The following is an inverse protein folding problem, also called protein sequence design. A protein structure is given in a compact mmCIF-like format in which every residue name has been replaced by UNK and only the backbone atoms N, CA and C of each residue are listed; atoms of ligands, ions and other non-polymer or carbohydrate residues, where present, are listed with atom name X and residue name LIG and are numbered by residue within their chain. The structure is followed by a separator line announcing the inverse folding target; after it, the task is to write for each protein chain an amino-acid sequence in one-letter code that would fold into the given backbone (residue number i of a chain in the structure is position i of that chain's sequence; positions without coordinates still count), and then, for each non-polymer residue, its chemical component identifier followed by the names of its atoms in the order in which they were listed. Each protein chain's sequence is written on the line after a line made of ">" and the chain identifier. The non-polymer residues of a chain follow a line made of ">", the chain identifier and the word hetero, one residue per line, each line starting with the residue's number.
data_IF_731672005028
#
_entry.id   IF_731672005028
#
_cell.length_a   1.000
_cell.length_b   1.000
_cell.length_c   1.000
_cell.angle_alpha   90.00
_cell.angle_beta   90.00
_cell.angle_gamma   90.00
#
_symmetry.space_group_name_H-M   'P 1'
#
loop_
_entity.id
_entity.type
_entity.pdbx_description
1 polymer ?
#
# COMPACT_ATOMS: atom_id res chain seq x y z
N UNK A 1 -2.66 -3.59 -8.52
CA UNK A 1 -2.63 -3.17 -10.02
C UNK A 1 -2.17 -1.83 -10.45
N UNK A 2 -3.10 -0.66 -9.95
CA UNK A 2 -3.12 0.84 -10.09
C UNK A 2 -1.32 1.08 -9.44
N UNK A 3 -1.29 0.60 -8.18
CA UNK A 3 0.51 1.12 -8.06
C UNK A 3 1.57 0.72 -8.91
N UNK A 4 1.56 -0.83 -9.42
CA UNK A 4 2.22 -1.36 -10.51
C UNK A 4 2.30 -0.28 -11.83
N UNK A 5 1.41 -0.13 -12.24
CA UNK A 5 1.34 0.59 -13.35
C UNK A 5 1.43 1.82 -13.39
N UNK A 6 1.35 2.89 -12.46
CA UNK A 6 2.24 3.83 -11.62
C UNK A 6 3.63 3.84 -11.57
N UNK A 7 4.07 3.12 -10.82
CA UNK A 7 5.77 2.23 -11.20
C UNK A 7 6.58 2.56 -12.38
N UNK A 8 5.86 1.63 -13.16
CA UNK A 8 6.20 1.25 -15.05
C UNK A 8 5.95 2.95 -15.35
N UNK A 9 4.40 3.49 -15.33
CA UNK A 9 4.50 5.00 -16.14
C UNK A 9 5.99 5.68 -15.59
N UNK A 10 5.61 5.91 -14.56
CA UNK A 10 7.06 6.51 -13.85
C UNK A 10 8.55 6.35 -14.35
N UNK A 11 8.91 4.72 -14.11
CA UNK A 11 10.27 4.58 -14.86
C UNK A 11 10.07 4.93 -16.20
N UNK A 12 8.63 4.69 -17.43
CA UNK A 12 8.78 5.21 -18.89
C UNK A 12 9.27 7.10 -18.81
N UNK A 13 8.46 7.10 -18.21
CA UNK A 13 8.47 8.65 -18.38
C UNK A 13 10.14 9.48 -17.75
N UNK A 14 10.36 8.80 -16.42
CA UNK A 14 12.48 9.09 -16.50
C UNK A 14 13.10 8.83 -17.91
N UNK A 15 13.10 7.80 -18.29
CA UNK A 15 12.86 7.06 -19.29
C UNK A 15 13.26 8.54 -20.26
N UNK A 16 12.12 8.62 -20.87
CA UNK A 16 12.00 10.20 -21.78
C UNK A 16 12.90 10.99 -21.34
N UNK A 17 12.92 11.60 -20.21
CA UNK A 17 13.82 12.45 -19.61
C UNK A 17 15.59 12.73 -20.23
N UNK A 18 15.50 11.35 -20.12
CA UNK A 18 16.56 10.74 -20.05
C UNK A 18 17.65 10.74 -21.49
N UNK A 19 16.61 10.29 -22.17
CA UNK A 19 16.97 10.17 -23.72
C UNK A 19 16.24 11.22 -24.51
N UNK A 20 15.96 12.24 -24.10
CA UNK A 20 16.14 13.65 -24.39
C UNK A 20 17.18 14.30 -23.88
N UNK A 21 17.50 14.30 -23.13
CA UNK A 21 18.55 15.18 -21.92
C UNK A 21 18.32 15.75 -21.14
N UNK A 22 17.17 15.85 -21.02
CA UNK A 22 16.34 16.96 -20.01
C UNK A 22 16.00 16.43 -18.68
N UNK A 23 15.98 17.67 -17.94
CA UNK A 23 15.44 16.83 -16.27
C UNK A 23 14.25 17.51 -15.80
N UNK A 24 13.76 18.33 -16.89
CA UNK A 24 12.94 19.56 -16.56
C UNK A 24 11.64 19.25 -17.96
N UNK A 25 10.38 19.06 -17.14
CA UNK A 25 9.40 18.63 -18.43
C UNK A 25 9.43 19.50 -18.89
N UNK A 26 9.38 20.95 -19.02
CA UNK A 26 8.94 22.65 -19.68
C UNK A 26 10.07 22.51 -20.89
N UNK A 27 10.98 22.38 -20.95
CA UNK A 27 12.36 21.88 -22.02
C UNK A 27 12.24 20.67 -22.83
N UNK A 28 11.16 19.54 -22.77
CA UNK A 28 10.82 18.42 -23.54
C UNK A 28 10.08 18.96 -24.89
N UNK A 29 10.67 18.57 -26.11
CA UNK A 29 10.17 18.64 -27.40
C UNK A 29 8.23 18.13 -27.29
N UNK A 30 7.67 19.00 -27.77
CA UNK A 30 6.00 18.92 -27.84
C UNK A 30 5.50 17.75 -28.24
N UNK A 31 6.61 16.35 -28.78
CA UNK A 31 5.95 15.51 -29.20
C UNK A 31 6.86 14.09 -27.71
N UNK A 32 7.42 14.78 -27.03
CA UNK A 32 8.41 14.44 -26.28
C UNK A 32 7.80 14.06 -24.66
N UNK A 33 7.03 15.88 -24.76
CA UNK A 33 6.40 16.29 -23.57
C UNK A 33 4.43 14.64 -24.14
N UNK A 34 4.24 14.93 -24.93
CA UNK A 34 3.19 14.08 -25.46
C UNK A 34 3.35 12.29 -24.67
N UNK A 35 4.21 11.98 -25.18
CA UNK A 35 5.13 10.63 -25.20
C UNK A 35 4.98 10.29 -23.28
N UNK A 36 5.65 11.67 -22.83
CA UNK A 36 5.53 11.56 -21.46
C UNK A 36 4.47 11.38 -20.94
N UNK A 37 3.17 12.01 -20.94
CA UNK A 37 1.73 12.19 -20.63
C UNK A 37 1.26 11.20 -20.76
N UNK A 38 1.48 9.98 -22.17
CA UNK A 38 0.71 8.65 -22.29
C UNK A 38 1.47 7.67 -21.56
N UNK A 39 2.21 7.41 -20.58
CA UNK A 39 2.55 6.80 -19.58
C UNK A 39 1.56 6.85 -18.83
N UNK A 40 1.13 7.75 -18.42
CA UNK A 40 0.01 7.94 -17.28
C UNK A 40 -1.37 8.17 -18.13
N UNK A 41 -1.89 7.92 -19.60
CA UNK A 41 -2.94 7.94 -19.68
C UNK A 41 -4.02 7.37 -19.31
N UNK A 42 -3.65 6.55 -18.88
CA UNK A 42 -4.62 4.84 -18.32
C UNK A 42 -4.85 4.56 -16.71
N UNK A 43 -4.32 5.59 -16.24
CA UNK A 43 -4.10 5.85 -14.66
C UNK A 43 -4.45 7.24 -13.87
N UNK A 44 -4.63 8.29 -15.38
CA UNK A 44 -5.66 9.78 -14.72
C UNK A 44 -6.67 9.72 -14.22
N UNK A 45 -6.71 10.30 -13.02
CA UNK A 45 -8.06 9.92 -12.19
C UNK A 45 -8.98 10.57 -12.43
N UNK A 46 -8.38 12.06 -12.36
CA UNK A 46 -9.50 12.86 -12.82
C UNK A 46 -8.90 14.15 -14.22
N UNK A 47 -10.10 14.44 -14.90
CA UNK A 47 -9.59 15.74 -15.85
C UNK A 47 -10.53 16.84 -15.70
N UNK A 48 -9.44 18.12 -15.14
CA UNK A 48 -10.57 19.19 -14.59
C UNK A 48 -9.94 20.81 -15.64
N UNK A 49 -10.56 21.69 -14.88
CA UNK A 49 -10.08 22.86 -15.42
C UNK A 49 -11.23 24.20 -15.40
N UNK A 50 -10.44 25.38 -15.19
CA UNK A 50 -10.85 26.64 -15.12
C UNK A 50 -10.68 27.56 -16.23
N UNK A 51 -11.15 28.64 -16.04
CA UNK A 51 -10.86 29.88 -17.03
C UNK A 51 -9.23 29.99 -17.48
N UNK A 52 -8.61 29.62 -16.57
CA UNK A 52 -6.96 29.48 -17.06
C UNK A 52 -6.26 28.55 -17.29
N UNK A 53 -6.88 27.53 -16.92
CA UNK A 53 -5.88 25.87 -17.09
C UNK A 53 -6.52 24.78 -17.41
N UNK A 54 -6.40 24.08 -17.72
CA UNK A 54 -7.27 22.50 -18.35
C UNK A 54 -6.21 21.63 -17.85
N UNK A 55 -6.40 20.77 -16.85
CA UNK A 55 -5.05 19.87 -16.40
C UNK A 55 -5.75 18.41 -16.71
N UNK A 56 -5.11 17.26 -16.22
CA UNK A 56 -5.09 15.73 -16.02
C UNK A 56 -4.44 15.77 -14.91
N UNK A 57 -4.92 14.70 -13.92
CA UNK A 57 -3.97 14.78 -12.30
C UNK A 57 -4.26 12.78 -12.41
N UNK A 58 -3.23 12.41 -11.62
CA UNK A 58 -3.11 11.35 -11.32
C UNK A 58 -2.74 11.40 -9.72
N UNK A 59 -3.74 10.44 -9.12
CA UNK A 59 -3.93 10.61 -7.64
C UNK A 59 -3.92 8.84 -7.42
N UNK A 60 -2.67 8.58 -6.80
CA UNK A 60 -2.49 7.36 -6.28
C UNK A 60 -1.77 7.53 -4.52
N UNK A 61 -2.43 6.97 -3.93
CA UNK A 61 -1.67 6.79 -2.60
C UNK A 61 -0.81 8.15 -2.11
N UNK A 62 0.06 8.24 -1.90
CA UNK A 62 0.98 9.93 -1.73
C UNK A 62 1.41 9.92 -3.11
N UNK A 63 1.26 9.94 -4.12
CA UNK A 63 1.53 10.61 -5.80
C UNK A 63 0.35 10.96 -5.91
N UNK A 64 0.62 12.37 -6.01
CA UNK A 64 -0.02 13.43 -6.78
C UNK A 64 0.58 14.19 -7.99
N UNK A 65 0.14 13.68 -9.52
CA UNK A 65 0.50 14.55 -10.79
C UNK A 65 -0.38 15.41 -11.03
N UNK A 66 0.37 16.51 -11.89
CA UNK A 66 -0.73 17.30 -12.46
C UNK A 66 -0.10 17.55 -14.01
N UNK A 67 -0.61 17.78 -14.61
CA UNK A 67 -0.56 17.76 -16.22
C UNK A 67 -1.16 18.90 -16.71
N UNK A 68 -0.66 20.44 -17.10
CA UNK A 68 -1.30 21.32 -17.58
C UNK A 68 -1.65 21.46 -19.16
N UNK A 69 -2.25 21.62 -19.89
CA UNK A 69 -2.44 21.77 -21.16
C UNK A 69 -2.84 23.91 -20.91
N UNK A 70 -2.22 23.88 -22.48
CA UNK A 70 -3.21 25.64 -22.86
C UNK A 70 -4.26 25.90 -23.12
N UNK A 71 -4.53 24.62 -23.60
CA UNK A 71 -6.40 24.63 -24.17
C UNK A 71 -7.36 24.79 -23.08
N UNK A 72 -7.80 25.79 -23.41
CA UNK A 72 -9.22 26.38 -22.17
C UNK A 72 -10.70 26.09 -22.64
N UNK A 73 -10.56 24.48 -23.04
CA UNK A 73 -11.98 24.00 -23.83
C UNK A 73 -11.87 22.58 -23.08
N UNK A 74 -11.24 22.25 -22.52
CA UNK A 74 -10.45 20.67 -22.50
C UNK A 74 -9.62 20.72 -22.58
N UNK A 75 -8.80 19.57 -21.80
CA UNK A 75 -7.10 18.74 -21.50
C UNK A 75 -6.86 18.25 -23.15
N UNK A 76 -6.00 19.02 -23.83
CA UNK A 76 -5.55 18.73 -25.02
C UNK A 76 -4.06 17.75 -24.35
N UNK A 77 -4.17 16.35 -24.81
CA UNK A 77 -2.51 15.78 -24.62
C UNK A 77 -1.72 16.06 -26.07
N UNK A 78 -2.49 16.71 -26.40
CA UNK A 78 -1.21 17.53 -27.55
C UNK A 78 -0.44 18.45 -27.51
N UNK A 79 -0.75 19.27 -26.26
CA UNK A 79 -0.37 20.69 -26.19
C UNK A 79 -0.79 20.92 -24.92
N UNK A 80 0.35 20.13 -24.03
CA UNK A 80 0.85 19.91 -22.97
C UNK A 80 2.00 20.69 -22.34
N UNK A 81 1.68 21.57 -21.75
CA UNK A 81 2.67 23.04 -21.17
C UNK A 81 3.47 22.73 -19.88
N UNK A 82 2.51 21.73 -18.93
CA UNK A 82 3.28 21.91 -17.45
C UNK A 82 3.25 20.48 -16.89
N UNK A 83 4.13 20.20 -15.67
CA UNK A 83 3.86 19.32 -15.55
C UNK A 83 4.28 19.37 -13.72
N UNK A 84 3.64 19.57 -12.91
CA UNK A 84 3.85 19.87 -11.10
C UNK A 84 3.74 18.51 -10.30
N UNK A 85 3.61 18.67 -9.08
CA UNK A 85 3.01 17.52 -8.35
C UNK A 85 2.67 18.60 -6.92
N UNK A 86 1.63 18.78 -6.53
CA UNK A 86 1.29 19.57 -5.12
C UNK A 86 2.06 19.20 -4.22
N UNK A 87 2.36 17.83 -3.64
CA UNK A 87 3.67 18.35 -2.32
C UNK A 87 4.76 18.27 -2.95
N UNK A 88 6.00 18.94 -2.40
CA UNK A 88 7.44 19.38 -2.87
C UNK A 88 7.53 20.60 -3.62
N UNK A 89 8.39 21.69 -2.52
CA UNK A 89 9.15 22.74 -3.08
C UNK A 89 10.05 22.67 -3.93
N UNK A 90 9.82 22.77 -5.42
CA UNK A 90 11.36 23.04 -6.25
C UNK A 90 11.71 21.71 -6.60
N UNK A 91 12.27 21.78 -7.77
CA UNK A 91 13.12 20.56 -8.32
C UNK A 91 12.97 20.46 -9.74
N UNK A 92 13.39 19.85 -10.35
CA UNK A 92 12.92 19.45 -11.60
C UNK A 92 12.17 17.71 -11.71
N UNK A 93 11.46 18.03 -13.47
CA UNK A 93 10.36 16.78 -13.41
C UNK A 93 10.88 15.10 -12.75
N UNK A 94 12.29 15.01 -13.24
CA UNK A 94 13.34 14.35 -12.82
C UNK A 94 13.26 13.81 -11.76
N UNK A 95 13.64 14.77 -10.74
CA UNK A 95 13.69 14.74 -8.90
C UNK A 95 12.32 14.29 -8.66
N UNK A 96 11.03 14.82 -8.75
CA UNK A 96 9.67 14.59 -8.32
C UNK A 96 9.43 13.28 -8.66
N UNK A 97 9.75 12.69 -9.90
CA UNK A 97 9.64 11.27 -9.99
C UNK A 97 10.17 10.59 -9.47
N UNK A 98 11.43 10.85 -9.06
CA UNK A 98 12.46 9.98 -8.27
C UNK A 98 12.08 9.82 -7.24
N UNK A 99 11.43 11.20 -6.34
CA UNK A 99 10.72 10.95 -5.20
C UNK A 99 9.34 10.26 -4.91
N UNK A 100 8.88 10.53 -6.08
CA UNK A 100 7.44 9.62 -6.04
C UNK A 100 7.51 8.15 -5.93
N UNK A 101 8.76 7.44 -6.52
CA UNK A 101 9.16 6.08 -6.65
C UNK A 101 10.16 5.68 -5.49
N UNK A 102 10.42 6.78 -4.62
CA UNK A 102 10.69 6.61 -2.83
C UNK A 102 9.43 6.54 -2.24
N UNK A 103 8.44 6.99 -2.26
CA UNK A 103 7.20 7.33 -1.65
C UNK A 103 6.69 5.85 -1.94
N UNK A 104 6.48 5.76 -3.49
CA UNK A 104 5.68 4.60 -3.58
C UNK A 104 6.31 3.23 -3.25
N UNK A 105 8.03 3.51 -3.21
CA UNK A 105 8.64 2.06 -2.63
C UNK A 105 9.16 2.16 -0.93
N UNK A 106 8.19 3.01 -0.70
CA UNK A 106 8.37 2.91 1.18
C UNK A 106 8.71 1.46 1.60
N UNK A 107 9.15 1.04 2.51
CA UNK A 107 9.01 -0.19 2.99
C UNK A 107 8.14 0.12 3.92
N UNK A 108 7.06 -1.21 3.91
CA UNK A 108 5.96 -1.16 4.87
C UNK A 108 6.70 -2.46 5.94
N UNK A 109 6.68 -1.52 7.50
CA UNK A 109 6.96 -2.43 8.55
C UNK A 109 5.61 -3.20 8.86
N UNK A 110 6.47 -4.25 8.75
CA UNK A 110 5.61 -5.30 9.68
C UNK A 110 5.59 -5.56 11.24
N UNK A 111 4.64 -5.30 11.74
CA UNK A 111 4.56 -5.70 13.38
C UNK A 111 4.05 -6.49 14.00
N UNK A 112 4.76 -7.61 14.29
CA UNK A 112 4.10 -9.06 14.97
C UNK A 112 3.69 -8.79 15.90
N UNK A 113 2.59 -8.83 16.27
CA UNK A 113 1.74 -8.79 17.89
C UNK A 113 0.75 -10.10 18.16
N UNK A 114 1.01 -11.11 17.21
CA UNK A 114 0.97 -12.64 17.75
C UNK A 114 2.02 -13.35 18.58
N UNK A 115 2.03 -14.03 19.88
CA UNK A 115 2.21 -14.65 20.71
C UNK A 115 3.84 -15.33 20.39
N UNK A 116 3.83 -15.32 18.84
CA UNK A 116 4.93 -16.67 18.48
C UNK A 116 5.60 -16.02 17.18
N UNK A 117 7.21 -16.02 16.50
CA UNK A 117 7.74 -15.82 15.98
C UNK A 117 7.03 -15.94 14.46
N UNK A 118 6.78 -15.17 14.00
CA UNK A 118 6.01 -15.35 12.38
C UNK A 118 7.08 -15.66 11.43
N UNK A 119 7.03 -16.88 10.76
CA UNK A 119 8.19 -17.34 10.13
C UNK A 119 7.07 -16.99 8.29
N UNK A 120 7.79 -16.15 7.58
CA UNK A 120 7.39 -16.09 6.17
C UNK A 120 8.20 -17.21 5.64
N UNK A 121 7.45 -17.97 4.67
CA UNK A 121 7.68 -19.12 3.33
C UNK A 121 8.09 -18.88 2.35
N UNK A 122 8.77 -19.18 1.31
CA UNK A 122 8.45 -19.21 -0.33
C UNK A 122 7.71 -20.54 -0.48
N UNK A 123 7.23 -20.85 -2.12
CA UNK A 123 6.52 -21.86 -2.53
C UNK A 123 7.39 -23.29 -2.43
N UNK A 124 8.91 -23.08 -1.82
CA UNK A 124 9.66 -24.09 -1.92
C UNK A 124 10.03 -24.33 -0.39
N UNK A 125 9.16 -23.73 0.36
CA UNK A 125 9.42 -23.66 2.38
C UNK A 125 10.90 -23.27 2.38
N UNK A 126 11.58 -22.24 1.78
CA UNK A 126 12.55 -21.45 1.94
C UNK A 126 11.79 -20.02 3.00
N UNK A 127 12.86 -20.25 3.80
CA UNK A 127 12.37 -18.79 4.86
C UNK A 127 12.76 -17.52 3.98
N UNK A 128 11.93 -16.63 3.90
CA UNK A 128 11.73 -15.00 3.09
C UNK A 128 11.60 -13.87 4.70
N UNK A 129 11.50 -14.61 5.37
CA UNK A 129 10.89 -13.76 6.69
C UNK A 129 11.22 -14.13 8.03
N UNK A 130 12.09 -13.88 8.80
CA UNK A 130 11.21 -14.21 10.53
C UNK A 130 11.34 -12.94 11.21
N UNK A 131 9.62 -12.68 11.56
CA UNK A 131 9.69 -11.41 12.18
C UNK A 131 9.13 -11.55 13.91
N UNK A 132 10.05 -11.21 14.62
CA UNK A 132 9.71 -11.55 16.21
C UNK A 132 8.58 -10.99 16.75
N UNK A 133 7.74 -11.56 17.94
CA UNK A 133 6.93 -10.82 18.58
C UNK A 133 7.76 -9.61 19.24
N UNK A 134 6.55 -8.60 18.58
CA UNK A 134 6.54 -7.06 19.57
C UNK A 134 5.88 -7.15 20.50
N UNK A 135 5.25 -7.82 20.55
CA UNK A 135 4.40 -7.28 22.27
C UNK A 135 2.85 -8.37 21.20
N UNK A 136 1.79 -8.24 22.36
CA UNK A 136 0.36 -9.04 22.21
C UNK A 136 -0.57 -8.16 22.27
N UNK A 137 -1.35 -8.16 21.39
CA UNK A 137 -2.71 -7.82 21.16
C UNK A 137 -3.77 -8.80 21.11
N UNK A 138 -4.36 -8.95 22.04
CA UNK A 138 -5.82 -9.68 22.47
C UNK A 138 -7.14 -9.21 22.23
N UNK A 139 -8.04 -9.97 22.00
CA UNK A 139 -9.73 -9.68 22.07
C UNK A 139 -9.93 -9.78 23.47
N UNK A 140 -10.68 -9.01 24.60
CA UNK A 140 -10.73 -9.75 25.79
C UNK A 140 -11.82 -10.99 26.37
N UNK A 141 -11.67 -11.65 26.89
CA UNK A 141 -11.77 -13.34 26.43
C UNK A 141 -12.84 -12.92 27.55
N UNK A 142 -14.03 -13.48 27.73
CA UNK A 142 -14.74 -13.33 29.06
C UNK A 142 -15.66 -15.32 28.77
N UNK A 143 -15.27 -15.95 30.08
CA UNK A 143 -16.16 -17.74 30.28
C UNK A 143 -16.91 -17.39 31.26
N UNK A 144 -18.44 -18.00 30.65
CA UNK A 144 -18.99 -18.23 31.75
C UNK A 144 -19.61 -19.78 31.81
N UNK A 145 -19.42 -19.91 32.94
CA UNK A 145 -19.65 -21.31 33.49
C UNK A 145 -21.29 -21.23 33.04
N UNK A 146 -21.72 -22.52 31.91
CA UNK A 146 -23.15 -22.66 32.01
C UNK A 146 -23.33 -23.84 32.02
N UNK A 147 -22.74 -24.66 33.69
CA UNK A 147 -23.01 -25.50 33.77
C UNK A 147 -22.29 -27.08 33.63
N UNK A 148 -22.44 -28.61 33.34
CA UNK A 148 -21.73 -29.46 34.10
C UNK A 148 -21.86 -30.93 33.05
N UNK A 149 -21.45 -31.43 31.83
CA UNK A 149 -21.97 -32.02 30.87
C UNK A 149 -20.87 -33.34 31.37
N UNK A 150 -21.87 -34.45 31.56
CA UNK A 150 -21.17 -35.67 32.64
C UNK A 150 -20.28 -35.40 33.76
N UNK A 151 -19.93 -34.20 34.06
CA UNK A 151 -19.02 -33.95 35.32
C UNK A 151 -17.92 -33.04 34.82
N UNK A 152 -17.82 -33.15 33.61
CA UNK A 152 -17.23 -32.34 32.75
C UNK A 152 -17.57 -30.48 32.72
N UNK A 153 -17.24 -29.16 33.40
CA UNK A 153 -17.55 -28.10 33.56
C UNK A 153 -17.38 -27.74 32.05
N UNK A 154 -18.32 -26.95 31.33
CA UNK A 154 -18.84 -26.39 30.06
C UNK A 154 -18.92 -24.90 30.27
N UNK A 155 -18.33 -24.16 29.71
CA UNK A 155 -18.25 -22.96 29.43
C UNK A 155 -18.62 -21.92 27.95
N UNK A 156 -19.33 -21.05 28.40
CA UNK A 156 -19.44 -20.43 27.07
C UNK A 156 -18.48 -19.54 26.96
N UNK A 157 -18.04 -19.11 26.02
CA UNK A 157 -17.21 -17.74 25.94
C UNK A 157 -17.55 -16.71 25.01
N UNK A 158 -16.83 -15.87 25.03
CA UNK A 158 -17.20 -14.74 24.18
C UNK A 158 -16.35 -13.55 24.43
N UNK A 159 -16.15 -12.59 23.13
CA UNK A 159 -14.83 -12.10 22.74
C UNK A 159 -15.10 -10.70 22.80
N UNK A 160 -14.69 -9.79 23.10
CA UNK A 160 -15.21 -8.27 23.56
C UNK A 160 -13.96 -7.37 22.98
N UNK A 161 -14.10 -6.24 23.19
CA UNK A 161 -12.65 -5.55 23.09
C UNK A 161 -11.34 -5.21 23.00
N UNK A 162 -10.27 -5.21 21.66
CA UNK A 162 -8.91 -5.55 21.84
C UNK A 162 -8.11 -4.83 22.95
N UNK A 163 -7.51 -5.60 23.81
CA UNK A 163 -6.41 -4.94 24.52
C UNK A 163 -5.31 -5.17 23.75
N UNK A 164 -4.22 -3.88 24.11
CA UNK A 164 -2.88 -4.00 23.53
C UNK A 164 -2.84 -3.86 22.02
N UNK A 165 -3.31 -3.40 21.27
CA UNK A 165 -3.16 -3.11 19.92
C UNK A 165 -3.03 -1.71 19.77
N UNK A 166 -2.11 -1.15 19.28
CA UNK A 166 -1.36 0.37 18.77
C UNK A 166 -2.36 1.07 17.64
N UNK A 167 -2.74 2.14 17.85
CA UNK A 167 -3.12 3.05 17.25
C UNK A 167 -2.42 2.89 15.45
N UNK A 168 -3.36 3.02 14.44
CA UNK A 168 -2.61 2.68 13.09
C UNK A 168 -1.51 3.93 12.91
N UNK A 169 -0.66 3.29 12.15
CA UNK A 169 0.12 4.32 11.94
C UNK A 169 0.98 4.04 10.17
N UNK A 170 1.06 5.43 9.93
CA UNK A 170 1.44 5.67 8.29
C UNK A 170 2.50 4.00 8.30
N UNK A 171 2.37 3.64 6.87
CA UNK A 171 3.82 2.48 6.36
C UNK A 171 3.86 1.42 7.42
N UNK A 172 3.03 0.87 8.99
CA UNK A 172 2.70 0.03 9.75
C UNK A 172 1.86 -0.58 9.15
N UNK A 173 1.88 -2.12 9.37
CA UNK A 173 0.95 -2.94 9.29
C UNK A 173 1.42 -3.62 10.86
N UNK A 174 0.09 -4.34 11.98
CA UNK A 174 0.10 -5.36 12.66
C UNK A 174 -0.57 -6.45 12.27
N UNK A 175 0.37 -7.91 12.78
CA UNK A 175 0.14 -9.35 12.39
C UNK A 175 -0.62 -9.36 13.61
N UNK A 176 -2.10 -10.10 14.05
CA UNK A 176 -2.65 -10.76 14.68
C UNK A 176 -3.14 -11.32 14.85
N UNK A 177 -3.91 -12.03 15.69
CA UNK A 177 -4.52 -13.46 15.72
C UNK A 177 -6.16 -13.32 15.16
N UNK A 178 -6.66 -14.34 14.50
CA UNK A 178 -7.76 -13.75 13.46
C UNK A 178 -9.01 -13.66 14.05
N UNK A 179 -9.07 -13.85 16.04
CA UNK A 179 -10.17 -13.36 16.75
C UNK A 179 -9.62 -11.99 16.64
N UNK A 180 -7.98 -11.34 17.32
CA UNK A 180 -8.38 -10.00 17.55
C UNK A 180 -8.55 -9.08 16.42
N UNK A 181 -8.74 -9.66 14.61
CA UNK A 181 -8.77 -8.82 13.92
C UNK A 181 -10.24 -8.62 13.87
N UNK A 182 -10.98 -9.58 13.88
CA UNK A 182 -12.59 -9.92 13.72
C UNK A 182 -13.25 -9.01 15.28
N UNK A 183 -12.44 -9.03 16.19
CA UNK A 183 -12.70 -7.83 16.94
C UNK A 183 -12.61 -6.67 16.51
N UNK A 184 -11.91 -5.83 15.32
CA UNK A 184 -11.71 -4.69 15.22
C UNK A 184 -12.28 -4.51 13.42
N UNK A 185 -12.85 -4.60 13.14
CA UNK A 185 -13.49 -4.76 11.54
C UNK A 185 -13.32 -3.51 11.10
N UNK A 186 -12.75 -2.43 11.79
CA UNK A 186 -12.62 -1.24 11.12
C UNK A 186 -11.39 -0.85 10.62
N UNK A 187 -10.44 -1.67 11.10
CA UNK A 187 -9.20 -1.38 11.11
C UNK A 187 -8.40 -2.27 9.63
N UNK A 188 -8.01 -1.23 8.71
CA UNK A 188 -7.77 -2.35 7.64
C UNK A 188 -5.80 -2.08 7.72
N UNK A 189 -5.64 -1.96 8.59
CA UNK A 189 -3.66 -2.74 8.92
C UNK A 189 -3.62 -3.60 9.55
N UNK A 190 -4.62 -4.38 9.98
CA UNK A 190 -4.58 -5.48 10.50
C UNK A 190 -4.51 -6.83 9.59
N UNK A 191 -3.92 -7.76 9.82
CA UNK A 191 -2.90 -9.15 9.24
C UNK A 191 -3.42 -10.04 9.91
N UNK A 192 -3.48 -11.32 9.71
CA UNK A 192 -3.59 -12.45 9.86
C UNK A 192 -2.47 -13.50 9.03
N UNK A 193 -1.37 -14.49 9.59
CA UNK A 193 -0.98 -15.30 9.35
C UNK A 193 -1.80 -16.10 8.07
N UNK A 194 -1.58 -16.37 7.43
CA UNK A 194 -2.64 -16.95 5.73
C UNK A 194 -1.85 -17.95 5.10
N UNK A 195 -2.07 -19.05 4.68
CA UNK A 195 -1.89 -19.80 3.74
C UNK A 195 -0.85 -20.65 4.93
N UNK A 196 -1.12 -21.39 5.90
CA UNK A 196 -0.21 -22.24 7.04
C UNK A 196 0.48 -23.56 6.41
N UNK A 197 1.67 -23.19 6.89
CA UNK A 197 2.68 -24.72 6.26
C UNK A 197 2.71 -25.21 7.62
N UNK A 198 3.03 -26.56 6.80
CA UNK A 198 3.16 -27.67 8.42
C UNK A 198 4.52 -28.68 8.20
N UNK A 199 4.84 -29.01 8.51
CA UNK A 199 5.63 -30.30 8.75
C UNK A 199 5.46 -31.72 8.97
N UNK A 200 5.90 -32.38 8.43
CA UNK A 200 5.81 -33.98 8.34
C UNK A 200 4.63 -34.61 9.62
N UNK A 201 4.90 -33.67 10.81
CA UNK A 201 4.14 -34.12 12.52
C UNK A 201 3.21 -33.47 12.30
N UNK A 202 2.56 -32.79 11.64
CA UNK A 202 1.60 -31.23 10.93
C UNK A 202 1.52 -30.36 12.14
N UNK A 203 3.00 -29.78 12.92
CA UNK A 203 3.27 -28.92 13.43
C UNK A 203 3.50 -27.28 12.18
N UNK A 204 3.33 -26.27 12.83
CA UNK A 204 2.66 -25.28 12.04
C UNK A 204 4.75 -24.70 12.08
N UNK A 205 4.96 -24.66 10.69
CA UNK A 205 6.61 -24.10 10.30
C UNK A 205 6.69 -22.87 9.46
N UNK A 206 5.33 -22.49 9.28
CA UNK A 206 5.66 -20.94 9.12
C UNK A 206 4.05 -20.34 8.02
N UNK A 207 4.03 -19.85 7.54
CA UNK A 207 3.03 -19.17 6.55
C UNK A 207 3.40 -18.73 5.24
N UNK A 208 2.48 -18.79 4.19
CA UNK A 208 3.09 -17.95 2.95
C UNK A 208 2.41 -16.79 2.65
N UNK A 209 1.30 -16.44 3.26
CA UNK A 209 0.55 -14.80 3.32
C UNK A 209 0.30 -14.80 4.45
N UNK A 210 -0.40 -13.35 4.42
CA UNK A 210 -0.79 -12.94 5.18
C UNK A 210 -2.14 -12.45 4.61
N UNK A 211 -3.40 -12.49 5.36
CA UNK A 211 -4.77 -12.34 4.99
C UNK A 211 -5.29 -11.16 6.37
N UNK A 212 -6.74 -10.65 5.05
CA UNK A 212 -7.38 -9.85 5.91
C UNK A 212 -8.68 -10.35 6.28
N UNK A 213 -9.57 -10.01 7.21
CA UNK A 213 -10.71 -10.28 7.60
C UNK A 213 -12.23 -9.44 7.81
#
# INVERSE_FOLDING_TARGET
>A
MKKQQLIDAIYGAINILKESGEEDFRELKRKEKKAFFEKFEDIVSDYDGDKDYTYAVVELDDVYFTFASNELHGFDKNDINDFWTDDYEGGTALERLQNALKSLNRPVEVVNLTPHELTILDENNNVIHRIPSSGFARAHQTREHIGDINGIPAYKTSFGEVEGLPAPQEDVIYVVSALTAQAAPHRDDLYIPDNQVRDAEGRIIGCRALGQI
#
